data_IF_568773976466
#
_entry.id   IF_568773976466
#
_cell.length_a   1.000
_cell.length_b   1.000
_cell.length_c   1.000
_cell.angle_alpha   90.00
_cell.angle_beta   90.00
_cell.angle_gamma   90.00
#
_symmetry.space_group_name_H-M   'P 1'
#
loop_
_entity.id
_entity.type
_entity.pdbx_description
1 polymer ?
#
# COMPACT_ATOMS: atom_id res chain seq x y z
N UNK A 1 2.27 16.93 -13.98
CA UNK A 1 3.56 16.01 -13.37
C UNK A 1 3.14 16.55 -11.81
N UNK A 2 2.58 15.86 -10.91
CA UNK A 2 2.86 16.06 -9.50
C UNK A 2 3.84 15.83 -8.69
N UNK A 3 4.15 16.59 -7.19
CA UNK A 3 4.58 15.39 -6.47
C UNK A 3 3.45 14.36 -5.84
N UNK A 4 3.62 13.03 -4.55
CA UNK A 4 2.93 12.38 -4.85
C UNK A 4 2.42 12.04 -3.03
N UNK A 5 3.82 12.12 -2.09
CA UNK A 5 3.35 12.54 -0.60
C UNK A 5 4.36 13.47 -0.14
N UNK A 6 4.68 14.07 1.24
CA UNK A 6 5.59 14.38 1.82
C UNK A 6 6.18 13.37 2.18
N UNK A 7 7.71 13.58 1.48
CA UNK A 7 8.39 12.27 2.09
C UNK A 7 9.49 12.70 3.29
N UNK A 8 9.60 13.49 3.72
CA UNK A 8 11.01 14.48 4.65
C UNK A 8 9.73 15.07 5.07
N UNK A 9 9.75 14.94 6.67
CA UNK A 9 9.59 16.42 7.52
C UNK A 9 10.68 16.45 8.64
N UNK A 10 11.16 18.05 9.13
CA UNK A 10 11.75 18.41 10.04
C UNK A 10 11.33 19.26 10.87
N UNK A 11 11.86 18.54 11.97
CA UNK A 11 11.90 19.24 13.52
C UNK A 11 13.23 19.45 13.93
N UNK A 12 13.22 20.47 15.18
CA UNK A 12 14.36 20.95 15.78
C UNK A 12 14.19 20.58 16.83
N UNK A 13 15.78 20.34 17.35
CA UNK A 13 15.64 20.23 19.09
C UNK A 13 17.36 20.34 18.82
N UNK A 14 17.54 20.82 20.26
CA UNK A 14 18.98 20.61 20.96
C UNK A 14 19.42 19.35 21.55
N UNK A 15 18.39 18.99 22.20
CA UNK A 15 18.57 17.64 22.70
C UNK A 15 18.52 16.62 22.38
N UNK A 16 19.37 15.84 21.13
CA UNK A 16 19.17 14.44 20.28
C UNK A 16 18.81 13.03 21.46
N UNK A 17 19.20 12.69 22.45
CA UNK A 17 19.34 12.49 23.39
C UNK A 17 18.16 12.22 24.01
N UNK A 18 17.28 13.11 24.48
CA UNK A 18 16.15 13.43 24.69
C UNK A 18 14.90 12.74 23.53
N UNK A 19 15.58 13.58 22.57
CA UNK A 19 14.57 13.66 21.38
C UNK A 19 14.52 11.68 20.63
N UNK A 20 16.14 11.36 20.68
CA UNK A 20 15.73 10.04 20.56
C UNK A 20 14.81 9.04 21.29
N UNK A 21 14.62 9.10 22.76
CA UNK A 21 13.55 8.36 23.41
C UNK A 21 12.62 8.85 23.52
N UNK A 22 11.89 9.97 22.86
CA UNK A 22 10.64 10.14 22.54
C UNK A 22 10.34 9.46 21.52
N UNK A 23 11.07 9.65 20.35
CA UNK A 23 10.34 9.20 18.62
C UNK A 23 10.81 7.54 19.00
N UNK A 24 12.11 6.85 19.39
CA UNK A 24 11.82 5.80 19.53
C UNK A 24 11.70 4.97 20.57
N UNK A 25 11.48 5.19 20.87
CA UNK A 25 10.83 4.40 22.72
C UNK A 25 9.36 4.76 23.18
N UNK A 26 9.24 6.03 23.30
CA UNK A 26 7.62 6.35 23.40
C UNK A 26 6.65 6.39 22.26
N UNK A 27 6.90 6.76 20.69
CA UNK A 27 6.15 6.36 19.54
C UNK A 27 6.73 5.44 18.68
N UNK A 28 7.82 4.60 19.35
CA UNK A 28 8.28 3.54 18.54
C UNK A 28 8.39 3.29 16.75
N UNK A 29 9.34 4.92 17.06
CA UNK A 29 9.47 5.29 15.49
C UNK A 29 11.22 3.87 15.45
N UNK A 30 11.07 3.25 14.14
CA UNK A 30 12.56 2.94 14.31
C UNK A 30 13.77 4.25 13.71
N UNK A 31 14.83 4.12 14.13
CA UNK A 31 16.21 5.12 13.98
C UNK A 31 16.60 4.63 12.61
N UNK A 32 16.80 5.09 11.63
CA UNK A 32 17.42 5.05 9.91
C UNK A 32 18.56 5.29 9.73
N UNK A 33 18.57 6.42 10.52
CA UNK A 33 19.73 7.29 10.41
C UNK A 33 20.15 7.88 11.83
N UNK A 34 21.89 7.88 12.20
CA UNK A 34 21.96 8.43 13.24
C UNK A 34 23.57 9.35 13.41
N UNK A 35 22.78 10.84 13.71
CA UNK A 35 24.51 11.54 13.62
C UNK A 35 24.55 12.50 14.56
N UNK A 36 25.12 11.96 15.89
CA UNK A 36 25.00 12.69 16.93
C UNK A 36 24.90 14.24 16.52
N UNK A 37 25.73 14.39 16.32
CA UNK A 37 25.99 15.89 16.13
C UNK A 37 25.12 16.92 15.36
N UNK A 38 24.57 15.92 14.78
CA UNK A 38 23.67 17.05 13.28
C UNK A 38 22.62 16.64 13.58
N UNK A 39 21.71 15.56 13.58
CA UNK A 39 20.52 14.86 13.21
C UNK A 39 20.09 13.32 13.62
N UNK A 40 18.71 13.07 13.71
CA UNK A 40 18.37 11.99 13.73
C UNK A 40 17.18 11.88 13.01
N UNK A 41 17.34 10.46 11.76
CA UNK A 41 15.95 10.38 11.17
C UNK A 41 15.08 8.68 11.41
N UNK A 42 14.25 9.53 11.21
CA UNK A 42 13.24 8.20 11.95
C UNK A 42 12.17 7.73 11.24
N UNK A 43 12.12 6.30 11.00
CA UNK A 43 10.87 5.66 9.78
C UNK A 43 9.61 6.06 10.10
N UNK A 44 8.87 6.72 9.34
CA UNK A 44 7.06 6.82 9.87
C UNK A 44 6.69 6.56 8.26
N UNK A 45 5.86 5.05 8.60
CA UNK A 45 5.39 4.52 7.27
C UNK A 45 6.55 5.02 5.58
N UNK A 46 6.29 5.20 4.92
CA UNK A 46 7.17 5.63 3.63
C UNK A 46 7.61 7.24 3.75
N UNK A 47 7.65 7.85 5.05
CA UNK A 47 8.30 8.95 5.08
C UNK A 47 9.32 8.62 6.34
N UNK A 48 10.13 9.98 6.64
CA UNK A 48 10.85 10.04 7.20
C UNK A 48 10.48 11.13 8.05
N UNK A 49 11.20 11.41 9.42
CA UNK A 49 10.86 12.59 10.54
C UNK A 49 12.53 12.61 10.79
N UNK A 50 12.91 14.23 10.35
CA UNK A 50 13.76 14.48 10.91
C UNK A 50 14.08 14.98 11.94
N UNK A 51 14.63 15.12 13.30
CA UNK A 51 14.81 15.64 14.02
C UNK A 51 16.54 16.67 14.09
N UNK A 52 16.96 17.45 13.90
CA UNK A 52 17.83 18.37 13.77
C UNK A 52 18.18 19.02 14.45
N UNK A 53 19.86 19.15 15.04
CA UNK A 53 20.45 20.58 15.91
C UNK A 53 20.53 21.49 14.71
N UNK A 54 19.35 23.03 14.75
CA UNK A 54 18.80 23.67 14.13
C UNK A 54 20.50 24.87 14.02
N UNK A 55 21.01 24.85 15.04
CA UNK A 55 22.65 25.75 15.17
C UNK A 55 23.71 25.08 13.94
N UNK A 56 23.39 23.87 14.07
CA UNK A 56 24.56 23.05 13.09
C UNK A 56 23.72 22.88 11.75
N UNK A 57 22.66 23.07 11.51
CA UNK A 57 22.21 23.09 10.11
C UNK A 57 21.95 24.23 9.98
N UNK A 58 22.00 25.23 9.96
CA UNK A 58 22.29 26.75 9.46
C UNK A 58 23.29 27.02 9.40
N UNK A 59 24.69 26.44 9.34
CA UNK A 59 25.69 26.35 9.06
C UNK A 59 26.76 25.78 7.91
N UNK A 60 25.96 24.64 7.37
CA UNK A 60 26.40 23.79 6.42
C UNK A 60 26.56 24.41 4.70
N UNK A 61 27.37 24.16 4.32
CA UNK A 61 27.29 24.53 3.02
C UNK A 61 27.73 23.64 2.37
N UNK A 62 27.08 22.38 2.20
CA UNK A 62 26.84 20.97 1.19
C UNK A 62 25.82 20.99 0.76
N UNK A 63 24.83 21.30 1.29
CA UNK A 63 23.69 21.66 1.10
C UNK A 63 22.91 22.57 1.46
N UNK A 64 21.56 23.27 1.24
CA UNK A 64 21.38 24.58 1.50
C UNK A 64 20.80 24.45 2.99
N UNK A 65 21.15 25.54 3.73
CA UNK A 65 21.02 25.60 5.39
C UNK A 65 19.32 26.08 5.79
N UNK A 66 19.59 25.46 6.55
CA UNK A 66 17.81 25.37 7.21
C UNK A 66 17.62 25.46 8.59
N UNK A 67 17.15 25.86 9.45
CA UNK A 67 16.94 25.85 11.29
C UNK A 67 15.88 26.86 11.55
N UNK A 68 14.91 26.59 12.20
CA UNK A 68 14.11 27.27 12.56
C UNK A 68 14.41 27.02 13.98
N UNK A 69 13.35 28.72 15.41
CA UNK A 69 13.74 28.29 16.37
C UNK A 69 12.23 28.40 16.81
N UNK A 70 11.73 28.28 17.69
CA UNK A 70 10.54 27.72 18.55
C UNK A 70 9.59 26.45 18.06
N UNK A 71 8.49 26.01 18.23
CA UNK A 71 8.12 25.47 18.82
C UNK A 71 7.67 24.85 17.07
N UNK A 72 8.51 23.66 16.56
CA UNK A 72 7.38 22.93 15.29
C UNK A 72 5.99 22.46 15.50
N UNK A 73 5.36 21.62 14.17
CA UNK A 73 4.46 20.66 14.35
C UNK A 73 4.58 19.41 13.63
N UNK A 74 4.02 18.28 13.94
CA UNK A 74 4.21 16.92 13.09
C UNK A 74 2.55 16.72 13.40
N UNK A 75 1.89 16.17 12.66
CA UNK A 75 0.84 15.27 12.61
C UNK A 75 1.49 13.99 12.03
N UNK A 76 1.46 13.01 12.71
CA UNK A 76 1.63 11.53 12.61
C UNK A 76 -0.13 10.87 12.54
N UNK A 77 -0.11 9.64 11.40
CA UNK A 77 -1.73 9.33 11.26
C UNK A 77 -1.35 7.95 12.00
N UNK A 78 -2.46 7.61 12.85
CA UNK A 78 -3.04 6.42 13.60
C UNK A 78 -4.62 5.96 12.80
N UNK A 79 -4.28 4.38 13.21
CA UNK A 79 -6.16 4.20 12.91
C UNK A 79 -6.70 4.90 14.28
N UNK A 80 -7.92 4.85 13.56
CA UNK A 80 -8.73 4.98 15.12
C UNK A 80 -8.98 4.13 15.80
N UNK A 81 -9.15 2.64 15.48
CA UNK A 81 -8.65 1.89 16.46
C UNK A 81 -7.71 1.59 17.61
N UNK A 82 -6.70 2.61 17.28
CA UNK A 82 -5.43 2.62 18.28
C UNK A 82 -5.65 3.96 19.24
N UNK A 83 -6.29 4.46 19.05
CA UNK A 83 -6.22 6.06 19.65
C UNK A 83 -6.69 5.80 21.32
N UNK A 84 -7.81 4.72 22.38
CA UNK A 84 -7.04 4.56 23.50
C UNK A 84 -5.86 3.81 23.73
N UNK A 85 -5.25 3.03 22.41
CA UNK A 85 -4.03 2.42 22.97
C UNK A 85 -2.91 3.75 23.03
N UNK A 86 -2.91 4.70 22.25
CA UNK A 86 -2.06 5.83 22.69
C UNK A 86 -2.28 6.37 23.69
N UNK A 87 -3.46 6.24 24.44
CA UNK A 87 -3.42 7.43 25.43
C UNK A 87 -2.87 6.71 26.85
N UNK A 88 -3.24 5.09 26.37
CA UNK A 88 -2.36 4.22 27.61
C UNK A 88 -0.98 4.39 27.59
N UNK A 89 -0.15 4.20 26.34
CA UNK A 89 1.01 4.51 25.96
C UNK A 89 1.59 5.39 26.84
N UNK A 90 0.89 6.99 26.38
CA UNK A 90 1.43 8.22 26.61
C UNK A 90 1.19 7.99 28.15
N UNK A 91 0.31 7.37 28.84
CA UNK A 91 -0.08 7.62 30.23
C UNK A 91 1.50 6.38 31.39
N UNK A 92 1.53 5.31 30.68
CA UNK A 92 2.96 4.66 30.89
C UNK A 92 4.44 5.20 30.40
N UNK A 93 4.80 6.25 29.96
CA UNK A 93 5.70 7.12 29.58
C UNK A 93 5.82 7.84 30.11
N UNK A 94 4.74 8.49 31.63
CA UNK A 94 4.58 9.30 31.73
C UNK A 94 4.45 10.88 30.73
N UNK A 95 4.07 10.88 29.89
CA UNK A 95 3.65 11.99 28.82
C UNK A 95 2.58 12.68 28.83
N UNK A 96 2.38 13.91 29.31
CA UNK A 96 0.47 14.33 29.32
C UNK A 96 0.35 14.96 27.51
N UNK A 97 -1.05 14.25 27.54
CA UNK A 97 -1.39 14.81 26.40
C UNK A 97 -2.11 16.24 26.76
N UNK A 98 -1.45 17.25 26.07
CA UNK A 98 -1.59 18.74 26.10
C UNK A 98 -3.24 18.93 25.40
N UNK A 99 -4.16 18.14 24.91
CA UNK A 99 -5.01 18.37 24.23
C UNK A 99 -5.39 17.07 22.94
N UNK A 100 -7.46 16.89 23.10
CA UNK A 100 -7.77 15.81 22.34
C UNK A 100 -8.76 16.81 21.78
N UNK A 101 -8.83 16.34 20.20
CA UNK A 101 -10.07 17.26 19.55
C UNK A 101 -10.91 16.15 19.06
N UNK A 102 -11.77 16.68 18.96
CA UNK A 102 -13.24 15.85 17.90
C UNK A 102 -13.59 16.35 17.09
N UNK A 103 -13.37 16.20 15.81
CA UNK A 103 -13.60 16.84 14.67
C UNK A 103 -15.28 16.68 13.73
N UNK A 104 -15.90 17.81 13.90
CA UNK A 104 -17.36 17.72 13.24
C UNK A 104 -17.64 16.97 12.18
N UNK A 105 -16.61 16.67 11.00
CA UNK A 105 -16.79 16.18 9.83
C UNK A 105 -16.48 14.73 9.50
N UNK A 106 -16.27 14.11 11.12
CA UNK A 106 -16.40 12.91 10.88
C UNK A 106 -16.21 11.96 12.50
N UNK A 107 -17.17 11.04 12.66
CA UNK A 107 -17.03 11.11 14.14
C UNK A 107 -15.98 10.18 14.32
N UNK A 108 -15.30 9.56 13.75
CA UNK A 108 -13.74 9.08 13.61
C UNK A 108 -12.56 9.71 13.67
N UNK A 109 -12.86 11.05 13.34
CA UNK A 109 -11.59 12.20 13.22
C UNK A 109 -11.43 13.04 14.50
N UNK A 110 -10.49 11.65 15.31
CA UNK A 110 -9.29 12.34 16.61
C UNK A 110 -8.28 12.52 16.17
N UNK A 111 -8.10 13.76 16.88
CA UNK A 111 -6.21 14.38 17.42
C UNK A 111 -5.71 13.96 18.88
N UNK A 112 -4.97 13.61 19.09
CA UNK A 112 -4.19 13.29 20.56
C UNK A 112 -2.83 14.62 20.03
N UNK A 113 -2.89 15.72 21.14
CA UNK A 113 -1.46 16.53 21.29
C UNK A 113 -0.91 15.95 22.50
N UNK A 114 0.38 15.92 21.84
CA UNK A 114 1.57 15.98 23.09
C UNK A 114 2.52 16.64 23.12
N UNK A 115 3.53 17.12 23.59
CA UNK A 115 5.25 17.74 23.67
C UNK A 115 5.85 16.97 23.34
N UNK A 116 6.71 16.95 22.37
CA UNK A 116 8.34 16.37 22.97
C UNK A 116 9.08 17.20 24.03
N UNK A 117 10.52 16.38 24.07
CA UNK A 117 11.19 17.05 25.30
C UNK A 117 11.85 18.71 24.86
N UNK A 118 11.45 19.19 22.86
CA UNK A 118 11.98 20.03 22.82
C UNK A 118 11.00 21.61 22.58
N UNK A 119 9.75 21.03 23.09
CA UNK A 119 8.36 21.54 23.15
C UNK A 119 7.78 21.56 21.61
N UNK A 120 7.74 20.59 20.67
CA UNK A 120 7.30 20.60 19.47
C UNK A 120 5.84 19.77 19.63
N UNK A 121 5.06 20.47 18.91
CA UNK A 121 3.77 19.63 19.21
C UNK A 121 3.53 18.43 17.98
N UNK A 122 3.27 17.77 18.79
CA UNK A 122 2.84 16.39 17.93
C UNK A 122 1.87 15.77 18.13
N UNK A 123 1.23 15.50 17.34
CA UNK A 123 -0.17 15.13 17.11
C UNK A 123 0.09 13.90 16.43
N UNK A 124 -0.72 12.85 17.28
CA UNK A 124 -1.44 11.63 16.64
C UNK A 124 -3.10 11.79 16.08
N UNK A 125 -3.14 11.98 15.09
CA UNK A 125 -4.03 11.97 13.94
C UNK A 125 -4.81 10.87 13.83
N UNK A 126 -6.12 11.04 13.67
CA UNK A 126 -6.66 9.57 12.90
C UNK A 126 -6.67 10.00 11.56
N UNK A 127 -6.35 8.97 10.63
CA UNK A 127 -6.71 9.04 9.14
C UNK A 127 -7.93 9.80 8.39
N UNK A 128 -8.72 9.68 9.49
CA UNK A 128 -10.63 10.05 8.91
C UNK A 128 -10.50 11.37 8.80
N UNK A 129 -9.45 12.54 9.58
CA UNK A 129 -9.84 13.81 9.61
C UNK A 129 -9.46 13.92 8.24
N UNK A 130 -8.81 13.62 7.66
CA UNK A 130 -8.21 14.12 6.14
C UNK A 130 -9.35 13.65 4.95
N UNK A 131 -9.81 12.65 5.10
CA UNK A 131 -10.18 11.49 4.60
C UNK A 131 -9.25 10.37 3.91
N UNK A 132 -8.28 10.52 4.59
CA UNK A 132 -6.76 9.55 4.12
C UNK A 132 -7.24 8.06 4.94
N UNK A 133 -8.86 7.78 5.20
CA UNK A 133 -9.05 6.50 5.92
C UNK A 133 -8.28 5.46 5.46
N UNK A 134 -7.39 5.05 6.68
CA UNK A 134 -6.82 3.48 6.47
C UNK A 134 -7.21 2.29 6.04
N UNK A 135 -8.51 2.57 5.79
CA UNK A 135 -9.53 1.69 5.49
C UNK A 135 -10.81 1.63 4.43
N UNK A 136 -10.58 2.76 3.41
CA UNK A 136 -10.98 2.45 2.14
C UNK A 136 -9.86 1.45 1.23
N UNK A 137 -10.03 0.48 1.59
CA UNK A 137 -9.74 -1.32 1.15
C UNK A 137 -9.49 -0.75 -0.46
N UNK A 138 -10.59 -0.21 -1.14
CA UNK A 138 -10.57 0.48 -2.92
C UNK A 138 -9.40 1.17 -3.09
N UNK A 139 -8.78 2.16 -2.66
CA UNK A 139 -8.02 3.10 -2.70
C UNK A 139 -6.50 1.96 -2.02
N UNK A 140 -6.33 1.10 -1.20
CA UNK A 140 -5.47 0.01 -0.94
C UNK A 140 -5.07 -0.32 -2.10
N UNK A 141 -5.75 -1.05 -2.94
CA UNK A 141 -6.64 -2.15 -3.98
C UNK A 141 -6.44 -1.44 -5.32
N UNK A 142 -6.58 0.27 -5.21
CA UNK A 142 -6.22 1.18 -6.43
C UNK A 142 -4.55 1.30 -6.30
N UNK A 143 -4.10 1.78 -5.58
CA UNK A 143 -2.70 1.49 -5.67
C UNK A 143 -1.75 0.30 -5.63
N UNK A 144 -2.13 -0.49 -5.19
CA UNK A 144 -1.12 -1.42 -5.65
C UNK A 144 -1.13 -2.01 -6.90
N UNK A 145 -1.96 -1.46 -7.73
CA UNK A 145 -2.06 -1.92 -9.21
C UNK A 145 -1.37 -1.42 -10.30
N UNK A 146 -0.41 -2.19 -11.15
CA UNK A 146 0.88 -1.67 -11.78
C UNK A 146 -0.18 -0.91 -12.47
N UNK A 147 0.73 0.51 -12.84
CA UNK A 147 0.36 1.59 -14.24
C UNK A 147 0.39 0.81 -15.34
N UNK A 148 -0.76 0.75 -16.56
CA UNK A 148 -0.88 0.76 -17.69
C UNK A 148 -0.96 1.77 -18.26
N UNK A 149 -0.01 2.09 -19.28
CA UNK A 149 -0.80 3.44 -20.16
C UNK A 149 -1.65 3.04 -21.60
N UNK A 150 -3.09 3.73 -20.84
CA UNK A 150 -4.16 3.22 -22.28
C UNK A 150 -4.50 4.96 -21.98
N UNK A 151 -5.09 5.05 -23.42
CA UNK A 151 -5.92 6.23 -23.60
C UNK A 151 -7.10 5.62 -23.01
N UNK A 152 -8.26 5.96 -22.83
CA UNK A 152 -9.46 5.39 -21.94
C UNK A 152 -10.72 6.25 -21.83
N UNK A 153 -10.87 7.72 -22.15
CA UNK A 153 -11.72 8.56 -22.20
C UNK A 153 -12.62 8.36 -23.34
N UNK A 154 -12.64 7.99 -24.45
CA UNK A 154 -13.17 7.42 -25.04
C UNK A 154 -14.16 6.57 -25.50
N UNK A 155 -13.57 5.24 -24.06
CA UNK A 155 -13.88 3.74 -24.03
C UNK A 155 -15.61 3.94 -23.22
N UNK A 156 -15.94 3.14 -23.99
CA UNK A 156 -17.28 2.54 -23.17
C UNK A 156 -16.94 1.85 -22.03
N UNK A 157 -17.88 1.57 -21.11
CA UNK A 157 -17.78 1.19 -19.37
C UNK A 157 -16.67 -0.11 -19.58
N UNK A 158 -17.34 -0.79 -19.96
CA UNK A 158 -16.68 -2.45 -20.85
C UNK A 158 -15.15 -2.54 -21.01
N UNK A 159 -14.97 -1.73 -22.01
CA UNK A 159 -13.58 -1.57 -22.43
C UNK A 159 -12.69 -0.03 -21.16
N UNK A 160 -13.30 0.79 -20.51
CA UNK A 160 -12.81 1.22 -19.41
C UNK A 160 -12.26 0.11 -18.12
N UNK A 161 -13.14 -0.80 -17.96
CA UNK A 161 -13.19 -1.85 -16.84
C UNK A 161 -12.16 -2.44 -17.36
N UNK A 162 -11.76 -2.96 -18.45
CA UNK A 162 -11.19 -4.04 -18.78
C UNK A 162 -9.80 -3.16 -19.21
N UNK A 163 -9.24 -1.91 -19.26
CA UNK A 163 -7.76 -1.08 -19.87
C UNK A 163 -7.49 -0.58 -18.39
N UNK A 164 -8.12 -0.43 -17.11
CA UNK A 164 -7.73 0.14 -15.91
C UNK A 164 -8.19 -0.29 -15.04
N UNK A 165 -9.10 -1.74 -14.67
CA UNK A 165 -9.35 -3.00 -13.77
C UNK A 165 -8.71 -4.10 -13.99
N UNK A 166 -9.33 -4.97 -15.24
CA UNK A 166 -8.95 -5.99 -15.53
C UNK A 166 -7.54 -6.43 -15.75
N UNK A 167 -6.77 -5.83 -16.74
CA UNK A 167 -5.30 -5.71 -17.34
C UNK A 167 -4.78 -5.75 -16.14
N UNK A 168 -4.58 -4.40 -15.44
CA UNK A 168 -3.74 -4.37 -14.18
C UNK A 168 -3.60 -5.49 -13.09
N UNK A 169 -4.96 -5.67 -13.04
CA UNK A 169 -4.64 -6.78 -11.65
C UNK A 169 -4.58 -8.13 -12.11
N UNK A 170 -4.71 -8.57 -13.32
CA UNK A 170 -4.35 -9.64 -14.12
C UNK A 170 -2.82 -9.24 -13.89
N UNK A 171 -2.47 -8.35 -14.25
CA UNK A 171 -0.63 -7.70 -14.12
C UNK A 171 0.47 -7.97 -12.53
N UNK A 172 -0.39 -7.66 -12.08
CA UNK A 172 -0.69 -7.56 -10.58
C UNK A 172 -0.35 -9.32 -9.78
N UNK A 173 -1.48 -9.94 -10.33
CA UNK A 173 -1.90 -11.61 -10.26
C UNK A 173 -0.93 -12.61 -10.87
N UNK A 174 0.05 -11.84 -11.27
CA UNK A 174 0.94 -13.06 -12.68
C UNK A 174 0.82 -14.11 -12.16
N UNK A 175 2.52 -13.69 -10.81
CA UNK A 175 2.41 -15.26 -10.31
C UNK A 175 1.27 -16.20 -9.80
N UNK A 176 0.83 -15.78 -9.30
CA UNK A 176 -0.54 -16.47 -8.16
C UNK A 176 -1.44 -16.95 -9.45
N UNK A 177 -1.48 -16.60 -10.60
CA UNK A 177 -2.50 -16.62 -11.47
C UNK A 177 -1.81 -18.12 -12.46
N UNK A 178 -0.14 -18.08 -12.40
CA UNK A 178 0.70 -19.27 -13.00
C UNK A 178 0.78 -20.16 -12.26
N UNK A 179 0.98 -20.20 -10.89
CA UNK A 179 1.40 -21.27 -9.64
C UNK A 179 0.06 -22.22 -9.84
N UNK A 180 -1.08 -20.98 -9.87
CA UNK A 180 -2.58 -22.16 -9.82
C UNK A 180 -2.75 -22.98 -11.13
N UNK A 181 -3.05 -22.45 -12.07
CA UNK A 181 -2.58 -23.29 -13.38
C UNK A 181 -1.77 -24.29 -12.98
N UNK A 182 -0.51 -23.72 -12.63
CA UNK A 182 0.84 -25.19 -12.78
C UNK A 182 0.14 -26.55 -11.85
N UNK A 183 -0.56 -25.65 -10.54
CA UNK A 183 -0.86 -27.50 -9.74
C UNK A 183 -1.99 -27.57 -10.25
N UNK A 184 -3.18 -27.03 -10.77
CA UNK A 184 -3.77 -27.12 -11.34
C UNK A 184 -3.59 -29.05 -12.31
N UNK A 185 -2.77 -28.39 -13.50
CA UNK A 185 -2.39 -29.12 -14.33
C UNK A 185 -1.42 -30.39 -13.57
N UNK A 186 -1.00 -29.87 -12.64
CA UNK A 186 -0.07 -31.52 -12.00
C UNK A 186 -1.19 -32.06 -11.68
N UNK A 187 -2.11 -31.77 -10.57
CA UNK A 187 -2.67 -32.56 -10.00
C UNK A 187 -3.94 -33.22 -10.97
N UNK A 188 -4.58 -33.14 -11.79
CA UNK A 188 -5.33 -33.27 -12.96
C UNK A 188 -4.97 -33.93 -14.18
N UNK A 189 -3.72 -33.54 -14.63
CA UNK A 189 -3.75 -33.93 -16.08
C UNK A 189 -1.94 -34.28 -15.65
N UNK A 190 -1.97 -35.66 -15.27
CA UNK A 190 -0.46 -36.58 -15.10
C UNK A 190 0.28 -36.21 -16.38
N UNK A 191 1.73 -36.43 -16.60
CA UNK A 191 2.51 -36.35 -17.83
C UNK A 191 2.03 -34.48 -18.96
N UNK A 192 1.69 -33.61 -18.46
CA UNK A 192 1.45 -32.82 -18.91
C UNK A 192 2.65 -32.33 -19.51
N UNK A 193 4.25 -32.00 -18.65
CA UNK A 193 5.18 -31.84 -19.17
C UNK A 193 6.18 -32.62 -19.51
N UNK A 194 5.64 -33.85 -20.32
CA UNK A 194 6.16 -35.25 -21.00
C UNK A 194 5.76 -34.66 -22.33
N UNK A 195 4.41 -33.88 -22.50
CA UNK A 195 3.37 -33.60 -23.79
C UNK A 195 4.88 -32.21 -24.94
N UNK A 196 4.70 -32.90 -26.16
CA UNK A 196 4.99 -31.84 -27.19
C UNK A 196 4.60 -30.34 -26.70
N UNK A 197 5.08 -28.93 -27.11
CA UNK A 197 4.98 -27.56 -27.25
C UNK A 197 3.44 -27.35 -27.56
N UNK A 198 2.89 -28.03 -28.76
CA UNK A 198 1.81 -27.51 -29.32
C UNK A 198 0.80 -28.51 -28.98
N UNK A 199 0.69 -29.69 -27.74
CA UNK A 199 -0.53 -30.45 -27.06
C UNK A 199 -0.61 -29.59 -25.89
N UNK A 200 1.00 -29.13 -25.69
CA UNK A 200 0.84 -28.46 -24.19
C UNK A 200 -0.31 -27.26 -24.36
N UNK A 201 0.25 -26.23 -25.32
CA UNK A 201 -0.71 -25.37 -25.46
C UNK A 201 -1.86 -25.79 -25.85
N UNK A 202 -2.66 -26.33 -26.54
CA UNK A 202 -3.97 -26.80 -26.77
C UNK A 202 -4.73 -27.81 -25.53
N UNK A 203 -3.82 -28.51 -24.76
CA UNK A 203 -4.21 -29.08 -22.97
C UNK A 203 -4.62 -27.48 -22.62
N UNK A 204 -3.94 -26.45 -22.22
CA UNK A 204 -4.06 -24.99 -21.39
C UNK A 204 -4.95 -24.85 -22.13
N UNK A 205 -5.38 -24.22 -23.16
CA UNK A 205 -6.22 -23.49 -23.89
C UNK A 205 -7.85 -24.17 -23.55
N UNK A 206 -8.10 -25.44 -23.58
CA UNK A 206 -9.12 -26.18 -23.27
C UNK A 206 -9.15 -26.72 -21.60
N UNK A 207 -8.38 -26.43 -20.78
CA UNK A 207 -8.55 -26.47 -19.41
C UNK A 207 -9.13 -25.09 -19.01
N UNK A 208 -8.14 -24.02 -19.48
CA UNK A 208 -9.02 -23.03 -19.58
C UNK A 208 -10.43 -22.62 -19.87
N UNK A 209 -10.57 -22.78 -20.65
CA UNK A 209 -11.88 -22.88 -21.41
C UNK A 209 -13.31 -24.07 -20.74
N UNK A 210 -13.18 -25.27 -20.46
CA UNK A 210 -13.90 -25.78 -20.04
C UNK A 210 -14.11 -25.72 -18.67
N UNK A 211 -12.91 -25.89 -17.73
CA UNK A 211 -13.35 -25.98 -16.55
C UNK A 211 -13.60 -24.93 -15.60
N UNK A 212 -14.63 -25.23 -15.29
CA UNK A 212 -15.44 -24.18 -14.28
C UNK A 212 -14.40 -24.16 -12.80
N UNK A 213 -13.90 -25.21 -12.13
CA UNK A 213 -13.65 -25.49 -10.48
C UNK A 213 -12.38 -24.29 -11.13
N UNK A 214 -11.21 -24.85 -12.02
CA UNK A 214 -10.33 -23.55 -12.15
C UNK A 214 -10.82 -22.17 -12.39
N UNK A 215 -11.59 -22.10 -13.57
CA UNK A 215 -12.10 -20.82 -13.64
C UNK A 215 -12.35 -19.75 -12.66
N UNK A 216 -13.22 -20.49 -11.59
CA UNK A 216 -13.83 -20.05 -10.54
C UNK A 216 -12.69 -19.61 -9.31
N UNK A 217 -11.55 -20.00 -9.49
CA UNK A 217 -10.44 -19.71 -8.80
C UNK A 217 -9.96 -18.52 -9.11
N UNK A 218 -9.53 -18.41 -10.61
CA UNK A 218 -8.76 -18.03 -11.36
C UNK A 218 -9.59 -16.38 -11.06
N UNK A 219 -11.13 -16.44 -11.33
CA UNK A 219 -11.79 -15.12 -11.28
C UNK A 219 -12.15 -14.64 -9.78
N UNK A 220 -12.35 -15.14 -9.12
CA UNK A 220 -12.28 -14.96 -7.70
C UNK A 220 -10.39 -14.53 -6.89
N UNK A 221 -9.15 -14.80 -7.67
CA UNK A 221 -7.91 -14.16 -7.42
C UNK A 221 -8.40 -12.89 -7.80
N UNK A 222 -8.32 -12.25 -8.85
CA UNK A 222 -9.09 -11.00 -9.51
C UNK A 222 -10.07 -10.23 -8.85
N UNK A 223 -11.16 -10.84 -8.42
CA UNK A 223 -12.17 -10.57 -8.46
C UNK A 223 -12.04 -9.84 -6.72
N UNK A 224 -11.35 -10.56 -5.93
CA UNK A 224 -11.22 -10.05 -4.68
C UNK A 224 -10.27 -8.53 -4.38
N UNK A 225 -9.78 -8.36 -5.49
CA UNK A 225 -8.92 -6.91 -6.01
C UNK A 225 -9.71 -6.02 -6.66
N UNK A 226 -11.25 -6.30 -6.92
CA UNK A 226 -11.76 -4.83 -7.27
C UNK A 226 -12.17 -3.84 -6.27
N UNK A 227 -12.30 -2.67 -6.78
CA UNK A 227 -12.79 -1.83 -5.40
C UNK A 227 -14.79 -1.95 -5.31
N UNK A 228 -15.59 -1.59 -4.77
CA UNK A 228 -16.48 -1.63 -4.60
C UNK A 228 -17.68 -1.97 -5.45
N UNK A 229 -17.21 -0.52 -6.57
CA UNK A 229 -17.61 -0.20 -7.33
C UNK A 229 -17.53 -0.94 -8.66
N UNK A 230 -16.47 -1.62 -8.96
CA UNK A 230 -15.79 -1.88 -9.58
C UNK A 230 -16.64 -3.75 -9.87
N UNK A 231 -16.79 -4.40 -8.40
CA UNK A 231 -17.11 -5.15 -8.11
C UNK A 231 -18.87 -5.17 -7.91
N UNK A 232 -19.90 -4.19 -7.77
CA UNK A 232 -21.13 -4.04 -8.27
C UNK A 232 -21.11 -4.46 -9.71
N UNK A 233 -20.16 -3.13 -10.22
CA UNK A 233 -20.41 -3.22 -11.98
C UNK A 233 -20.14 -5.09 -12.80
N UNK A 234 -19.80 -5.55 -11.71
CA UNK A 234 -18.78 -7.00 -12.24
C UNK A 234 -20.21 -7.88 -11.58
N UNK A 235 -21.37 -7.87 -10.67
CA UNK A 235 -22.08 -8.31 -10.77
C UNK A 235 -23.04 -8.34 -11.63
N UNK A 236 -23.06 -7.08 -11.97
CA UNK A 236 -24.32 -6.45 -13.43
C UNK A 236 -23.59 -6.91 -14.61
N UNK A 237 -22.40 -7.13 -14.60
CA UNK A 237 -21.88 -7.76 -16.07
C UNK A 237 -21.23 -9.11 -15.92
N UNK A 238 -21.34 -9.59 -15.08
CA UNK A 238 -20.84 -10.96 -14.33
C UNK A 238 -20.40 -12.02 -16.08
N UNK A 239 -21.21 -12.06 -16.85
CA UNK A 239 -20.92 -12.96 -18.19
C UNK A 239 -19.88 -12.61 -19.08
N UNK A 240 -20.11 -11.21 -18.80
CA UNK A 240 -19.47 -10.66 -20.33
C UNK A 240 -17.48 -10.22 -19.54
N UNK A 241 -17.56 -10.10 -17.92
CA UNK A 241 -16.45 -9.88 -17.62
C UNK A 241 -15.44 -11.06 -17.17
N UNK A 242 -16.35 -12.13 -17.07
CA UNK A 242 -15.66 -13.90 -16.94
C UNK A 242 -15.37 -14.05 -18.43
N UNK A 243 -15.93 -13.75 -19.55
CA UNK A 243 -15.76 -14.14 -20.37
C UNK A 243 -14.34 -13.26 -20.93
N UNK A 244 -13.83 -11.66 -20.54
CA UNK A 244 -12.87 -11.34 -20.93
C UNK A 244 -11.65 -11.44 -19.84
N UNK A 245 -11.72 -11.88 -18.71
CA UNK A 245 -11.18 -12.50 -17.67
C UNK A 245 -10.47 -13.82 -18.46
N UNK A 246 -11.53 -14.75 -18.44
CA UNK A 246 -10.81 -16.04 -19.24
C UNK A 246 -10.02 -16.04 -20.04
N UNK A 247 -9.86 -14.80 -21.07
CA UNK A 247 -9.35 -14.77 -21.94
C UNK A 247 -8.04 -14.38 -21.86
N UNK A 248 -7.93 -13.18 -21.22
CA UNK A 248 -6.52 -12.42 -20.36
C UNK A 248 -5.79 -13.77 -19.41
N UNK A 249 -6.30 -14.12 -18.83
CA UNK A 249 -5.61 -16.29 -18.37
C UNK A 249 -4.99 -16.57 -19.55
N UNK A 250 -5.80 -17.05 -20.44
CA UNK A 250 -4.99 -17.78 -21.45
C UNK A 250 -4.06 -17.36 -22.39
N UNK A 251 -4.34 -15.84 -22.35
CA UNK A 251 -3.20 -15.48 -22.99
C UNK A 251 -1.96 -15.26 -22.41
N UNK A 252 -2.01 -14.92 -21.25
CA UNK A 252 -1.00 -14.81 -20.10
C UNK A 252 -0.63 -16.03 -19.72
N UNK A 253 -0.97 -16.89 -19.77
CA UNK A 253 -0.41 -18.48 -19.50
C UNK A 253 0.10 -19.04 -20.27
N UNK A 254 -0.58 -18.92 -21.82
CA UNK A 254 0.28 -18.99 -23.22
C UNK A 254 1.41 -18.60 -23.28
N UNK A 255 1.61 -17.18 -23.25
CA UNK A 255 2.93 -16.30 -23.04
C UNK A 255 3.77 -16.79 -22.22
N UNK A 256 3.67 -17.44 -21.21
CA UNK A 256 5.22 -17.83 -20.29
C UNK A 256 4.65 -19.25 -19.78
N UNK A 257 4.44 -20.22 -21.12
CA UNK A 257 3.94 -21.54 -20.99
C UNK A 257 5.78 -22.29 -20.12
N UNK A 258 6.46 -21.86 -20.34
CA UNK A 258 8.07 -22.53 -19.60
C UNK A 258 7.93 -22.09 -18.28
N UNK A 259 7.04 -21.27 -17.91
CA UNK A 259 7.46 -21.04 -16.60
C UNK A 259 6.21 -21.67 -15.65
N UNK A 260 4.99 -22.19 -16.54
CA UNK A 260 4.07 -23.02 -16.47
C UNK A 260 4.56 -24.55 -15.91
N UNK A 261 5.42 -24.76 -17.34
CA UNK A 261 5.53 -26.37 -17.41
C UNK A 261 6.93 -26.54 -15.97
N UNK A 262 7.46 -25.44 -16.00
CA UNK A 262 8.62 -25.67 -14.97
C UNK A 262 8.11 -25.82 -13.62
N UNK A 263 7.35 -25.58 -12.91
CA UNK A 263 6.32 -25.75 -11.78
C UNK A 263 5.84 -27.07 -11.95
N UNK A 264 5.20 -27.75 -13.05
CA UNK A 264 4.54 -28.85 -12.86
C UNK A 264 5.70 -29.88 -12.42
N UNK A 265 5.87 -29.99 -11.90
CA UNK A 265 6.99 -31.40 -11.14
C UNK A 265 6.57 -32.85 -11.08
#
# INVERSE_FOLDING_TARGET
MRPTHVLETSLYASDLEAARHFYSTVLNLPVVFDEPERHLSFRCGRGIVHVFIAEVTRETESLPAHGTDGPGHVALAIPFCQVEAWRERFAAHDIPIEDTATWPHHERAVSLYVRDPAGNSVELATSELWGLDADARDDAMLRIRPYVPVDTEEQRPMEQLQSRTLRPICKLQNPLILTTVARYLQKYNTGFAKMDPADQEAKVRNLLKEDRRLKRSLVGLVAGHFTEDEYAFYLDHQREVRRRLVALFTQRVLDQMEAVVGQVV
#
